data_IF_347084931109
#
_entry.id   IF_347084931109
#
_cell.length_a   1.000
_cell.length_b   1.000
_cell.length_c   1.000
_cell.angle_alpha   90.00
_cell.angle_beta   90.00
_cell.angle_gamma   90.00
#
_symmetry.space_group_name_H-M   'P 1'
#
loop_
_entity.id
_entity.type
_entity.pdbx_description
1 polymer ?
#
# COMPACT_ATOMS: atom_id res chain seq x y z
N UNK A 1 5.10 -8.73 3.76
CA UNK A 1 4.25 -8.34 2.56
C UNK A 1 4.84 -6.56 2.76
N UNK A 2 5.69 -6.01 2.14
CA UNK A 2 6.03 -4.27 1.58
C UNK A 2 5.12 -3.80 0.99
N UNK A 3 4.76 -2.44 1.79
CA UNK A 3 4.20 -1.32 0.88
C UNK A 3 5.01 -0.37 1.00
N UNK A 4 5.13 0.47 -0.33
CA UNK A 4 5.93 1.46 -0.04
C UNK A 4 5.09 3.12 -0.87
N UNK A 5 5.39 3.58 -0.24
CA UNK A 5 4.41 5.40 -0.42
C UNK A 5 5.77 6.35 -1.09
N UNK A 6 5.20 6.56 -2.60
CA UNK A 6 6.04 6.96 -3.10
C UNK A 6 5.62 8.79 -3.40
N UNK A 7 6.87 9.29 -2.72
CA UNK A 7 6.10 10.88 -2.66
C UNK A 7 7.08 12.05 -2.18
N UNK A 8 6.87 13.22 -2.57
CA UNK A 8 8.27 14.60 -2.22
C UNK A 8 7.78 15.07 -1.36
N UNK A 9 6.13 15.41 -0.96
CA UNK A 9 5.89 16.00 -0.27
C UNK A 9 5.45 15.50 1.15
N UNK A 10 5.78 15.73 1.95
CA UNK A 10 5.86 15.24 3.44
C UNK A 10 3.97 15.39 3.83
N UNK A 11 3.40 16.11 3.54
CA UNK A 11 1.64 15.97 3.51
C UNK A 11 0.75 15.41 2.54
N UNK A 12 1.47 15.44 1.70
CA UNK A 12 0.79 14.37 0.42
C UNK A 12 1.12 12.52 0.77
N UNK A 13 2.51 12.36 0.95
CA UNK A 13 2.87 10.77 1.49
C UNK A 13 1.54 10.62 3.32
N UNK A 14 1.49 11.62 4.01
CA UNK A 14 0.88 11.57 5.54
C UNK A 14 -0.89 11.45 4.62
N UNK A 15 -1.38 11.49 3.54
CA UNK A 15 -2.35 11.33 3.46
C UNK A 15 -2.71 9.66 2.69
N UNK A 16 -1.43 9.67 1.87
CA UNK A 16 -1.92 8.01 1.42
C UNK A 16 -1.51 7.34 2.47
N UNK A 17 -0.26 7.12 3.71
CA UNK A 17 -0.12 6.83 4.66
C UNK A 17 -1.25 6.57 5.27
N UNK A 18 -2.49 7.63 5.70
CA UNK A 18 -3.77 7.25 6.49
C UNK A 18 -4.69 6.48 5.66
N UNK A 19 -4.59 6.50 4.24
CA UNK A 19 -5.43 5.40 3.76
C UNK A 19 -4.95 4.23 3.74
N UNK A 20 -3.82 3.90 3.15
CA UNK A 20 -3.27 2.32 3.50
C UNK A 20 -3.39 1.99 5.44
N UNK A 21 -3.36 2.76 5.82
CA UNK A 21 -3.48 2.49 7.26
C UNK A 21 -4.58 2.05 7.96
N UNK A 22 -5.69 2.65 6.96
CA UNK A 22 -7.21 2.62 7.55
C UNK A 22 -7.23 1.30 6.90
N UNK A 23 -7.14 1.05 5.29
CA UNK A 23 -7.41 -0.38 4.92
C UNK A 23 -6.40 -1.05 5.54
N UNK A 24 -5.40 -1.01 5.96
CA UNK A 24 -4.54 -2.47 7.19
C UNK A 24 -5.24 -2.53 8.15
N UNK A 25 -5.90 -1.85 9.12
CA UNK A 25 -7.20 -2.07 9.90
C UNK A 25 -8.07 -3.06 9.88
N UNK A 26 -8.97 -2.28 8.84
CA UNK A 26 -10.05 -2.90 8.17
C UNK A 26 -9.67 -4.61 7.92
N UNK A 27 -8.27 -4.96 7.16
CA UNK A 27 -8.05 -6.08 6.76
C UNK A 27 -7.75 -7.34 8.07
N UNK A 28 -6.59 -6.35 9.22
CA UNK A 28 -6.58 -6.98 10.08
C UNK A 28 -7.30 -7.89 11.00
N UNK A 29 -8.38 -8.07 10.71
CA UNK A 29 -9.60 -9.30 11.31
C UNK A 29 -9.67 -10.47 10.64
N UNK A 30 -9.45 -10.21 9.82
CA UNK A 30 -9.44 -10.90 8.37
C UNK A 30 -8.36 -11.67 8.27
N UNK A 31 -6.98 -11.19 8.06
CA UNK A 31 -5.54 -11.83 8.46
C UNK A 31 -4.52 -11.14 9.09
N UNK A 32 -5.07 -11.86 10.37
CA UNK A 32 -4.58 -11.85 12.01
C UNK A 32 -2.94 -11.65 12.19
N UNK A 33 -2.22 -12.70 11.01
CA UNK A 33 -0.67 -13.04 10.76
C UNK A 33 -0.40 -12.56 9.78
N UNK A 34 -0.77 -11.58 8.94
CA UNK A 34 -0.36 -10.92 8.07
C UNK A 34 0.64 -9.19 8.50
N UNK A 35 1.89 -10.05 8.24
CA UNK A 35 3.34 -9.28 8.54
C UNK A 35 3.07 -7.88 7.65
N UNK A 36 2.43 -6.47 7.84
CA UNK A 36 2.74 -5.77 6.95
C UNK A 36 3.61 -4.80 7.12
N UNK A 37 4.61 -4.32 6.20
CA UNK A 37 5.71 -2.91 6.76
C UNK A 37 5.08 -2.02 5.52
N UNK A 38 5.06 -1.23 6.29
CA UNK A 38 5.04 0.56 5.45
C UNK A 38 6.20 1.27 5.49
N UNK A 39 7.08 1.56 4.24
CA UNK A 39 8.18 2.79 4.05
C UNK A 39 7.52 3.39 3.01
N UNK A 40 7.91 4.78 3.44
CA UNK A 40 7.96 6.58 2.82
C UNK A 40 9.05 6.49 1.97
N UNK A 41 8.76 6.39 1.03
CA UNK A 41 10.26 6.39 -0.31
C UNK A 41 9.93 8.23 -0.68
N UNK A 42 10.84 9.08 -0.10
CA UNK A 42 10.79 10.54 -0.82
C UNK A 42 12.10 10.62 -1.40
N UNK A 43 13.25 9.96 -1.34
CA UNK A 43 14.42 9.94 -2.20
C UNK A 43 14.46 9.49 -4.03
N UNK A 44 14.56 10.38 -4.39
CA UNK A 44 13.97 10.73 -5.97
C UNK A 44 15.02 9.54 -6.99
N UNK A 45 16.29 9.02 -6.51
CA UNK A 45 17.15 8.32 -6.86
C UNK A 45 16.25 6.90 -7.01
N UNK A 46 15.49 7.05 -5.46
CA UNK A 46 14.85 5.56 -4.66
C UNK A 46 13.18 5.40 -5.71
N UNK A 47 13.01 6.96 -6.23
CA UNK A 47 11.62 6.83 -6.97
C UNK A 47 11.93 6.37 -7.95
N UNK A 48 12.93 7.11 -8.73
CA UNK A 48 12.92 6.23 -10.41
C UNK A 48 13.10 5.04 -10.30
N UNK A 49 13.37 4.35 -9.61
CA UNK A 49 13.08 2.66 -9.64
C UNK A 49 12.00 2.11 -10.21
N UNK A 50 10.94 2.35 -9.76
CA UNK A 50 9.70 2.40 -9.33
C UNK A 50 8.97 3.64 -10.87
N UNK A 51 8.84 4.17 -11.04
CA UNK A 51 8.30 5.23 -11.83
C UNK A 51 9.02 6.25 -12.74
N UNK A 52 9.40 6.45 -13.78
CA UNK A 52 9.64 6.76 -14.80
C UNK A 52 9.33 8.40 -15.05
N UNK A 53 8.38 8.67 -15.14
CA UNK A 53 7.56 9.48 -15.07
C UNK A 53 6.75 10.54 -14.43
N UNK A 54 7.53 10.15 -12.89
CA UNK A 54 7.20 11.19 -11.59
C UNK A 54 5.65 11.50 -10.89
N UNK A 55 5.05 10.29 -11.54
CA UNK A 55 2.82 10.60 -11.08
C UNK A 55 3.52 10.13 -9.78
N UNK A 56 3.05 11.11 -9.12
CA UNK A 56 3.20 11.23 -8.10
C UNK A 56 2.33 11.12 -7.30
N UNK A 57 1.58 11.28 -6.10
CA UNK A 57 1.86 10.26 -5.25
C UNK A 57 2.10 8.62 -6.22
N UNK A 58 2.07 7.65 -5.44
CA UNK A 58 2.03 6.38 -5.88
C UNK A 58 2.92 5.56 -4.72
N UNK A 59 1.90 3.91 -5.32
CA UNK A 59 1.89 2.92 -4.31
C UNK A 59 2.33 1.68 -4.40
N UNK A 60 3.46 1.48 -4.23
CA UNK A 60 4.37 -0.16 -4.32
C UNK A 60 3.53 -1.10 -3.41
N UNK A 61 3.51 -2.72 -3.36
CA UNK A 61 2.90 -3.67 -3.07
C UNK A 61 4.01 -4.57 -3.34
N UNK A 62 4.96 -5.11 -2.65
CA UNK A 62 5.43 -6.06 -2.98
C UNK A 62 6.59 -5.38 -4.51
N UNK A 63 7.13 -4.50 -4.37
CA UNK A 63 8.10 -4.65 -5.56
C UNK A 63 7.32 -3.92 -6.89
N UNK A 64 6.00 -3.82 -6.91
CA UNK A 64 4.88 -3.74 -8.35
C UNK A 64 4.65 -2.07 -8.05
N UNK A 65 4.56 -1.77 -8.79
CA UNK A 65 4.02 -0.41 -8.81
C UNK A 65 2.36 -0.39 -8.66
N UNK A 66 1.49 -0.38 -7.93
CA UNK A 66 0.00 -0.46 -7.60
C UNK A 66 -1.27 0.84 -8.45
N UNK A 67 -0.18 1.77 -7.91
CA UNK A 67 -1.07 3.12 -7.74
C UNK A 67 -0.07 4.54 -8.22
N UNK A 68 -0.69 5.26 -9.01
CA UNK A 68 0.36 6.01 -9.74
C UNK A 68 -0.69 7.65 -9.93
N UNK A 69 0.01 8.74 -9.06
CA UNK A 69 -0.59 10.14 -10.25
C UNK A 69 -1.64 10.39 -9.06
N UNK A 70 -2.52 9.81 -8.17
CA UNK A 70 -3.18 10.14 -7.51
C UNK A 70 -3.56 9.93 -6.09
N UNK A 71 -3.81 10.09 -4.76
CA UNK A 71 -4.66 9.65 -3.79
C UNK A 71 -5.48 8.98 -3.58
N UNK A 72 -5.29 7.28 -3.50
CA UNK A 72 -6.38 6.37 -3.32
C UNK A 72 -7.28 6.55 -2.39
N UNK A 73 -8.40 5.69 -2.84
CA UNK A 73 -9.36 5.56 -1.85
C UNK A 73 -9.23 4.80 -0.71
N UNK A 74 -10.32 4.66 0.27
CA UNK A 74 -9.97 3.67 0.83
C UNK A 74 -10.24 1.79 0.72
N UNK A 75 -11.26 2.03 -0.23
CA UNK A 75 -12.12 0.78 -0.68
C UNK A 75 -11.08 0.42 -2.28
N UNK A 76 -10.42 0.86 -2.94
CA UNK A 76 -9.34 0.80 -3.32
C UNK A 76 -8.54 0.28 -3.00
N UNK A 77 -7.47 0.83 -1.62
CA UNK A 77 -6.25 -0.01 -1.24
C UNK A 77 -6.45 -1.35 -0.59
N UNK A 78 -8.20 -1.36 -0.04
CA UNK A 78 -8.37 -3.01 0.65
C UNK A 78 -8.56 -3.87 -0.64
N UNK A 79 -9.02 -3.41 -1.94
CA UNK A 79 -8.75 -4.22 -2.68
C UNK A 79 -7.77 -4.88 -3.66
N UNK A 80 -6.53 -3.79 -3.13
CA UNK A 80 -5.25 -4.06 -3.90
C UNK A 80 -4.58 -5.04 -2.40
N UNK A 81 -4.58 -4.68 -1.26
CA UNK A 81 -4.05 -5.45 -0.10
C UNK A 81 -4.60 -6.88 -0.38
N UNK A 82 -6.10 -7.21 -0.20
CA UNK A 82 -6.76 -8.38 -0.46
C UNK A 82 -5.85 -9.32 -1.29
N UNK A 83 -5.71 -8.78 -2.67
CA UNK A 83 -4.85 -9.55 -3.87
C UNK A 83 -4.01 -9.53 -3.41
N UNK A 84 -2.64 -8.82 -2.96
CA UNK A 84 -1.35 -8.71 -2.39
C UNK A 84 -1.06 -9.83 -1.28
N UNK A 85 -2.25 -10.18 -0.56
CA UNK A 85 -2.11 -10.69 0.73
C UNK A 85 -2.22 -12.13 0.34
N UNK A 86 -3.28 -12.50 -0.54
CA UNK A 86 -4.13 -13.60 -0.69
C UNK A 86 -2.61 -14.84 -2.08
N UNK A 87 -2.13 -13.12 -2.74
CA UNK A 87 -0.52 -13.91 -3.55
C UNK A 87 0.38 -14.47 -2.22
N UNK A 88 0.69 -13.51 -1.50
CA UNK A 88 1.64 -13.24 -1.03
C UNK A 88 1.45 -14.94 -0.01
N UNK A 89 0.27 -15.84 -0.32
CA UNK A 89 -0.15 -16.99 1.10
C UNK A 89 -0.64 -16.92 1.75
N UNK A 90 -1.37 -15.38 2.33
CA UNK A 90 -2.03 -15.19 3.57
C UNK A 90 -3.37 -15.81 3.03
N UNK A 91 -4.14 -16.28 4.19
CA UNK A 91 -5.45 -16.70 4.03
C UNK A 91 -5.88 -16.30 5.17
N UNK A 92 -7.36 -15.58 4.36
CA UNK A 92 -8.21 -14.88 5.38
C UNK A 92 -8.85 -16.19 6.29
N UNK A 93 -9.20 -15.59 7.60
CA UNK A 93 -9.62 -16.49 8.61
C UNK A 93 -11.13 -16.36 8.19
N UNK A 94 -11.84 -17.61 8.37
CA UNK A 94 -13.29 -17.82 8.21
C UNK A 94 -13.59 -16.89 9.56
N UNK A 95 -14.38 -15.71 8.82
CA UNK A 95 -15.27 -14.81 9.83
C UNK A 95 -16.28 -15.55 10.56
N UNK A 96 -16.43 -16.28 11.51
CA UNK A 96 -17.43 -16.74 12.11
C UNK A 96 -17.91 -16.09 12.35
N UNK A 97 -19.10 -16.11 11.54
CA UNK A 97 -20.75 -15.06 12.12
C UNK A 97 -21.72 -15.55 13.56
#
# INVERSE_FOLDING_TARGET
>A
MEIKILCYRTPVCYSVWRVVQQAINQLSPQFPDADITINMIKDSTEIAKYTHNLLLPSLVINEKLICSGHIPSNEEVVAWLQVALATSGYQPVAMNG
#
